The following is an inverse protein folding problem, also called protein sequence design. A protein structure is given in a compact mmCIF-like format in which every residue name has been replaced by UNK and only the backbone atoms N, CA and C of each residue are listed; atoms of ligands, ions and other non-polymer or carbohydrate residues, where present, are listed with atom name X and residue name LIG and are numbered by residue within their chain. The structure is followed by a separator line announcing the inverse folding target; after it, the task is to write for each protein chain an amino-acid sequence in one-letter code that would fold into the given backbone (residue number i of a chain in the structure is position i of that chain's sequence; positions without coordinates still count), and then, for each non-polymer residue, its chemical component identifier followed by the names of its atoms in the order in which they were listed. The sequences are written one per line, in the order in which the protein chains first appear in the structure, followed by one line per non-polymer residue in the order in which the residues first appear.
data_IF_384716609154
#
_entry.id   IF_384716609154
#
_cell.length_a   1.000
_cell.length_b   1.000
_cell.length_c   1.000
_cell.angle_alpha   90.00
_cell.angle_beta   90.00
_cell.angle_gamma   90.00
#
_symmetry.space_group_name_H-M   'P 1'
#
loop_
_entity.id
_entity.type
_entity.pdbx_description
1 polymer ?
#
# COMPACT_ATOMS: atom_id res chain seq x y z
N UNK A 1 8.32 15.46 5.50
CA UNK A 1 6.98 14.73 4.65
C UNK A 1 6.91 13.59 5.75
N UNK A 2 5.83 12.99 6.12
CA UNK A 2 5.22 12.39 6.86
C UNK A 2 4.81 10.79 5.85
N UNK A 3 4.83 9.95 6.15
CA UNK A 3 4.25 8.44 5.38
C UNK A 3 3.67 7.12 6.47
N UNK A 4 2.36 7.16 6.46
CA UNK A 4 1.59 6.05 6.99
C UNK A 4 1.39 5.18 6.52
N UNK A 5 1.74 3.71 6.35
CA UNK A 5 0.62 3.15 5.81
C UNK A 5 1.25 1.41 5.34
N UNK A 6 1.03 0.34 4.49
CA UNK A 6 1.70 -0.78 4.47
C UNK A 6 2.67 -1.37 3.54
N UNK A 7 2.80 -2.50 3.31
CA UNK A 7 4.08 -2.82 2.89
C UNK A 7 4.31 -2.31 1.96
N UNK A 8 3.34 -1.97 0.96
CA UNK A 8 3.61 -0.78 -0.54
C UNK A 8 4.26 0.24 -0.82
N UNK A 9 4.37 0.84 0.84
CA UNK A 9 5.10 1.86 1.01
C UNK A 9 6.49 2.03 2.07
N UNK A 10 6.28 0.46 2.37
CA UNK A 10 7.29 0.30 3.67
C UNK A 10 8.99 0.22 3.19
N UNK A 11 9.73 1.26 4.03
CA UNK A 11 11.20 1.08 3.74
C UNK A 11 11.78 1.20 5.11
N UNK A 12 12.32 -0.46 5.18
CA UNK A 12 12.56 -0.40 6.94
C UNK A 12 11.83 -0.77 8.06
N UNK A 13 10.41 -0.18 8.39
CA UNK A 13 10.07 -0.63 9.21
C UNK A 13 9.41 -1.99 9.78
N UNK A 14 9.88 -2.52 9.19
CA UNK A 14 9.46 -4.53 9.58
C UNK A 14 10.90 -5.06 10.24
N UNK A 15 12.15 -4.41 10.20
CA UNK A 15 13.47 -4.82 10.83
C UNK A 15 13.37 -4.63 12.01
N UNK A 16 12.36 -3.99 12.72
CA UNK A 16 11.52 -3.24 14.25
C UNK A 16 10.92 -3.76 14.73
N UNK A 17 10.34 -5.24 14.25
CA UNK A 17 8.74 -5.62 15.05
C UNK A 17 8.72 -6.66 14.56
N UNK A 18 8.49 -7.51 15.41
CA UNK A 18 8.65 -9.22 15.44
C UNK A 18 7.52 -9.66 13.99
N UNK A 19 7.99 -9.79 13.00
CA UNK A 19 7.09 -10.14 11.84
C UNK A 19 8.35 -11.27 11.24
N UNK A 20 7.59 -12.14 10.24
CA UNK A 20 8.23 -13.19 9.42
C UNK A 20 8.31 -12.06 7.83
N UNK A 21 7.79 -11.37 7.52
CA UNK A 21 7.78 -10.62 6.41
C UNK A 21 8.85 -9.56 6.82
N UNK A 22 9.92 -9.74 6.14
CA UNK A 22 11.08 -8.63 5.79
C UNK A 22 11.91 -8.92 5.10
N UNK A 23 12.45 -7.28 4.39
CA UNK A 23 13.05 -7.34 3.25
C UNK A 23 14.33 -6.55 3.08
N UNK A 24 15.02 -7.28 4.39
CA UNK A 24 16.26 -6.46 4.91
C UNK A 24 17.77 -7.81 4.35
N UNK A 25 16.95 -8.10 2.99
CA UNK A 25 18.33 -8.94 2.22
C UNK A 25 18.47 -8.96 1.01
N UNK A 26 19.29 -9.23 0.17
CA UNK A 26 19.94 -8.67 -0.78
C UNK A 26 18.80 -9.62 -2.10
N UNK A 27 18.72 -10.56 -1.48
CA UNK A 27 18.18 -11.34 -2.65
C UNK A 27 16.84 -12.29 -1.89
N UNK A 28 15.77 -12.12 -2.78
CA UNK A 28 15.65 -10.99 -3.99
C UNK A 28 15.34 -9.56 -3.80
N UNK A 29 14.99 -8.91 -2.13
CA UNK A 29 14.85 -7.27 -2.16
C UNK A 29 16.10 -6.20 -2.45
N UNK A 30 16.50 -6.16 -3.41
CA UNK A 30 17.48 -5.79 -4.04
C UNK A 30 18.38 -6.14 -4.84
N UNK A 31 18.13 -7.05 -5.56
CA UNK A 31 18.97 -7.88 -6.43
C UNK A 31 19.40 -6.56 -7.52
N UNK A 32 18.36 -5.94 -8.26
CA UNK A 32 19.44 -5.07 -9.13
C UNK A 32 19.57 -3.84 -8.45
N UNK A 33 19.73 -3.44 -7.26
CA UNK A 33 20.55 -2.87 -6.51
C UNK A 33 21.83 -3.40 -6.09
N UNK A 34 21.97 -4.34 -5.78
CA UNK A 34 23.41 -4.92 -5.66
C UNK A 34 23.47 -5.46 -3.96
N UNK A 35 22.84 -4.23 -3.19
CA UNK A 35 22.08 -4.32 -1.56
C UNK A 35 21.29 -4.56 -1.43
N UNK A 36 20.58 -4.80 -0.36
CA UNK A 36 19.11 -4.68 0.22
C UNK A 36 18.62 -3.65 0.60
N UNK A 37 17.58 -3.58 -0.07
CA UNK A 37 17.06 -2.46 -0.04
C UNK A 37 15.85 -1.85 0.99
N UNK A 38 14.95 -2.52 1.96
CA UNK A 38 13.98 -3.19 3.06
C UNK A 38 12.89 -2.41 1.92
N UNK A 39 12.55 -2.80 0.81
CA UNK A 39 11.82 -2.63 -0.27
C UNK A 39 11.08 -3.80 -0.49
N UNK A 40 9.79 -4.29 -0.27
CA UNK A 40 9.06 -5.65 -0.37
C UNK A 40 9.05 -5.56 -2.16
N UNK A 41 9.99 -4.97 -2.43
CA UNK A 41 10.01 -4.64 -4.30
C UNK A 41 11.59 -4.70 -4.81
N UNK A 42 11.69 -4.88 -5.73
CA UNK A 42 13.44 -4.53 -6.76
C UNK A 42 13.24 -3.35 -7.63
N UNK A 43 12.73 -2.35 -6.73
CA UNK A 43 12.41 -1.09 -7.12
C UNK A 43 12.32 0.22 -6.35
N UNK A 44 11.96 1.38 -6.72
CA UNK A 44 11.70 2.69 -6.05
C UNK A 44 10.12 3.06 -6.18
N UNK A 45 10.10 3.33 -4.13
CA UNK A 45 8.51 3.27 -4.42
C UNK A 45 8.37 4.90 -4.34
N UNK A 46 7.23 5.39 -4.07
CA UNK A 46 6.42 6.56 -4.22
C UNK A 46 6.76 7.46 -3.09
N UNK A 47 7.56 6.66 -1.44
CA UNK A 47 7.87 7.15 -0.71
C UNK A 47 9.16 7.42 -1.09
N UNK A 48 10.33 6.95 -1.55
CA UNK A 48 11.50 7.22 -1.94
C UNK A 48 11.89 8.23 -2.45
N UNK A 49 10.61 8.71 -3.44
CA UNK A 49 10.96 9.90 -4.62
C UNK A 49 10.22 11.16 -3.61
N UNK A 50 9.55 11.04 -2.87
CA UNK A 50 9.40 12.23 -1.98
C UNK A 50 10.55 11.68 -0.55
N UNK A 51 11.36 11.44 -0.62
CA UNK A 51 12.32 11.19 0.40
C UNK A 51 13.39 11.65 -0.04
N UNK A 52 13.89 12.94 -0.51
CA UNK A 52 15.07 13.26 -0.56
C UNK A 52 15.74 14.16 0.91
N UNK A 53 16.86 13.39 1.46
CA UNK A 53 17.35 14.04 2.44
C UNK A 53 16.77 14.71 3.74
N UNK A 54 15.76 14.30 4.40
CA UNK A 54 15.15 14.46 6.03
C UNK A 54 15.59 13.95 7.18
N UNK A 55 17.05 14.61 7.78
CA UNK A 55 17.14 14.39 9.06
C UNK A 55 15.77 15.44 9.90
N UNK A 56 14.90 14.47 10.58
CA UNK A 56 13.90 14.42 11.19
C UNK A 56 14.15 15.46 12.40
N UNK A 57 13.38 16.58 12.53
CA UNK A 57 14.33 17.52 13.55
C UNK A 57 13.21 17.73 14.64
N UNK A 58 14.68 18.01 15.92
CA UNK A 58 13.91 17.66 17.11
C UNK A 58 13.19 19.11 17.55
N UNK A 59 12.01 18.95 17.94
CA UNK A 59 10.94 19.80 18.57
C UNK A 59 11.41 20.58 20.24
N UNK A 60 11.43 21.58 20.36
CA UNK A 60 11.72 21.68 21.67
C UNK A 60 10.34 22.46 22.95
N UNK A 61 9.89 23.32 21.58
CA UNK A 61 8.78 23.38 21.88
C UNK A 61 7.34 22.62 21.60
N UNK A 62 6.36 22.58 22.10
CA UNK A 62 5.10 22.25 21.06
C UNK A 62 4.31 22.50 20.10
N UNK A 63 4.49 24.39 20.19
CA UNK A 63 4.35 25.45 18.84
C UNK A 63 5.07 25.07 17.22
N UNK A 64 6.27 24.74 17.90
CA UNK A 64 7.32 24.37 17.05
C UNK A 64 6.78 23.32 16.33
N UNK A 65 6.22 21.87 16.77
CA UNK A 65 5.94 20.86 16.21
C UNK A 65 4.77 20.82 15.59
N UNK A 66 3.89 21.68 16.33
CA UNK A 66 2.18 21.75 15.72
C UNK A 66 2.59 22.86 14.11
N UNK A 67 3.58 23.26 14.14
CA UNK A 67 3.66 24.58 12.91
C UNK A 67 4.47 23.63 11.73
N UNK A 68 5.29 23.10 12.40
CA UNK A 68 5.81 21.84 11.27
C UNK A 68 5.22 20.51 10.83
N UNK A 69 3.98 20.10 11.47
CA UNK A 69 2.98 19.24 11.31
C UNK A 69 1.97 19.98 10.02
N UNK A 70 1.73 21.09 10.38
CA UNK A 70 0.66 22.15 9.47
C UNK A 70 1.70 22.35 8.49
N UNK A 71 2.63 22.30 8.39
CA UNK A 71 3.21 22.85 7.14
C UNK A 71 4.11 21.29 6.15
N UNK A 72 3.46 20.01 6.88
CA UNK A 72 4.41 18.79 6.21
C UNK A 72 3.37 18.24 5.54
N UNK A 73 3.18 17.31 4.49
CA UNK A 73 2.53 16.47 3.69
C UNK A 73 2.95 15.06 4.27
N UNK A 74 1.41 14.43 4.76
CA UNK A 74 1.47 13.32 4.85
C UNK A 74 1.05 12.16 3.88
N UNK A 75 1.25 11.63 3.36
CA UNK A 75 0.96 10.24 2.69
C UNK A 75 0.58 9.52 3.13
N UNK A 76 -0.69 8.98 3.26
CA UNK A 76 -1.46 7.50 3.71
C UNK A 76 -2.11 6.61 2.78
N UNK A 77 -1.37 5.59 3.02
CA UNK A 77 -1.85 4.16 2.36
C UNK A 77 -2.12 3.38 3.32
N UNK A 78 -3.30 2.73 3.58
CA UNK A 78 -4.05 1.70 4.30
C UNK A 78 -5.45 1.32 3.55
N UNK A 79 -5.67 -0.39 4.29
CA UNK A 79 -6.62 -1.03 3.79
C UNK A 79 -6.61 -1.80 2.83
N UNK A 80 -5.40 -2.15 2.59
CA UNK A 80 -4.91 -3.73 1.38
C UNK A 80 -4.73 -4.87 2.52
N UNK A 81 -4.25 -4.38 3.08
CA UNK A 81 -4.36 -5.72 4.32
C UNK A 81 -6.04 -5.92 5.19
N UNK A 82 -6.28 -4.99 5.58
CA UNK A 82 -8.13 -5.49 6.06
C UNK A 82 -8.31 -6.04 4.92
N UNK A 83 -8.67 -6.13 3.55
CA UNK A 83 -8.92 -7.27 2.44
C UNK A 83 -8.03 -8.47 2.83
N UNK A 84 -6.71 -8.39 2.11
CA UNK A 84 -6.17 -9.61 1.51
C UNK A 84 -6.23 -10.46 2.88
N UNK A 85 -6.13 -9.78 4.34
CA UNK A 85 -5.57 -10.77 5.36
C UNK A 85 -6.27 -10.84 6.35
N UNK A 86 -7.71 -10.58 6.14
CA UNK A 86 -9.33 -10.51 6.59
C UNK A 86 -10.23 -10.96 6.18
N UNK A 87 -10.81 -10.26 5.12
CA UNK A 87 -12.19 -10.10 4.34
C UNK A 87 -11.87 -11.21 3.45
N UNK A 88 -10.80 -11.34 2.70
CA UNK A 88 -10.92 -12.05 1.60
C UNK A 88 -10.27 -13.42 2.46
N UNK A 89 -10.27 -14.20 3.54
CA UNK A 89 -9.48 -14.92 4.01
C UNK A 89 -10.64 -15.77 5.07
N UNK A 90 -12.36 -16.12 4.51
CA UNK A 90 -13.15 -16.57 4.88
C UNK A 90 -12.45 -17.90 5.55
N UNK A 91 -11.79 -18.63 5.10
CA UNK A 91 -11.27 -19.69 6.46
C UNK A 91 -10.80 -19.58 7.66
N UNK A 92 -10.32 -18.00 7.74
CA UNK A 92 -9.78 -18.15 8.76
C UNK A 92 -10.36 -16.84 9.53
N UNK A 93 -11.15 -15.75 8.80
CA UNK A 93 -11.85 -14.91 9.35
C UNK A 93 -13.29 -14.83 8.85
N UNK A 94 -14.38 -14.65 10.23
CA UNK A 94 -15.91 -14.75 9.47
C UNK A 94 -16.16 -13.31 9.32
N UNK A 95 -15.04 -12.19 9.07
CA UNK A 95 -15.47 -10.89 8.56
C UNK A 95 -16.42 -10.48 7.23
N UNK A 96 -16.42 -11.52 6.24
CA UNK A 96 -16.95 -11.75 4.87
C UNK A 96 -18.06 -12.22 4.99
N UNK A 97 -18.67 -13.16 5.91
CA UNK A 97 -19.98 -13.67 6.71
C UNK A 97 -20.51 -13.31 7.54
N UNK A 98 -20.30 -11.82 8.06
CA UNK A 98 -20.84 -11.36 8.54
C UNK A 98 -21.19 -9.68 8.36
N UNK A 99 -20.23 -9.08 7.50
CA UNK A 99 -20.37 -8.00 6.11
C UNK A 99 -20.49 -8.49 4.68
N UNK A 100 -21.24 -7.87 4.21
CA UNK A 100 -21.11 -7.49 2.46
C UNK A 100 -20.08 -6.71 2.48
N UNK A 101 -19.53 -6.80 0.97
CA UNK A 101 -18.06 -5.67 0.71
C UNK A 101 -18.34 -4.58 1.03
N UNK A 102 -19.90 -4.22 0.70
CA UNK A 102 -19.68 -2.52 0.66
C UNK A 102 -20.22 -2.10 2.29
N UNK A 103 -20.19 -3.48 3.37
CA UNK A 103 -20.43 -2.98 4.65
C UNK A 103 -19.64 -3.11 5.46
N UNK A 104 -17.92 -4.06 4.69
CA UNK A 104 -16.67 -3.90 5.31
C UNK A 104 -16.07 -2.77 4.80
N UNK A 105 -16.19 -1.82 3.73
CA UNK A 105 -16.10 -0.98 3.40
C UNK A 105 -15.89 0.32 4.37
N UNK A 106 -17.29 0.01 4.25
CA UNK A 106 -17.42 1.04 5.37
C UNK A 106 -17.34 1.12 6.91
N UNK A 107 -17.21 0.31 7.44
CA UNK A 107 -16.38 0.09 8.45
C UNK A 107 -14.90 0.16 8.30
N UNK A 108 -14.36 0.06 7.57
CA UNK A 108 -12.80 0.49 7.47
C UNK A 108 -12.91 1.97 7.56
N UNK A 109 -13.44 2.47 6.09
CA UNK A 109 -13.81 4.13 6.22
C UNK A 109 -14.06 4.63 7.93
N UNK A 110 -14.82 4.35 8.78
CA UNK A 110 -15.44 4.72 9.66
C UNK A 110 -14.00 4.90 10.89
N UNK A 111 -13.61 3.65 10.82
CA UNK A 111 -12.50 3.83 11.39
C UNK A 111 -11.53 4.41 11.22
N UNK A 112 -11.24 5.01 9.79
CA UNK A 112 -9.94 5.94 9.28
C UNK A 112 -10.50 6.95 9.61
N UNK A 113 -11.46 7.37 9.38
CA UNK A 113 -12.00 8.96 9.77
C UNK A 113 -11.85 9.36 11.23
N UNK A 114 -12.16 8.33 12.18
CA UNK A 114 -11.63 8.87 13.45
C UNK A 114 -10.02 9.09 13.42
N UNK A 115 -8.99 8.25 13.01
CA UNK A 115 -7.97 8.24 13.11
C UNK A 115 -7.50 9.54 12.37
N UNK A 116 -7.90 10.30 11.19
CA UNK A 116 -7.71 11.28 10.23
C UNK A 116 -7.70 12.24 11.03
N UNK A 117 -9.27 12.54 11.57
CA UNK A 117 -9.58 13.44 13.11
C UNK A 117 -8.70 13.41 13.90
N UNK A 118 -8.17 12.87 14.33
CA UNK A 118 -7.01 12.97 15.35
C UNK A 118 -5.66 13.28 14.41
N UNK A 119 -5.05 13.03 13.72
CA UNK A 119 -4.20 13.77 13.23
C UNK A 119 -4.51 15.47 12.37
N UNK A 120 -5.91 15.50 11.95
CA UNK A 120 -6.34 17.11 12.12
C UNK A 120 -6.19 18.23 13.53
N UNK A 121 -6.22 17.21 14.62
CA UNK A 121 -6.56 17.82 15.81
C UNK A 121 -4.75 18.03 16.11
N UNK A 122 -4.18 17.42 15.78
CA UNK A 122 -2.31 17.42 16.37
C UNK A 122 -2.21 18.57 14.84
N UNK A 123 -2.84 19.00 14.27
CA UNK A 123 -1.98 20.72 13.27
C UNK A 123 -2.13 19.84 11.44
N UNK A 124 -2.33 18.19 11.37
CA UNK A 124 -2.18 17.99 10.33
C UNK A 124 -3.06 18.81 9.01
N UNK A 125 -2.61 19.20 7.61
CA UNK A 125 -3.34 20.30 6.59
C UNK A 125 -2.93 19.72 5.59
N UNK A 126 -1.83 19.22 5.05
CA UNK A 126 -1.49 18.39 3.71
C UNK A 126 -1.48 17.39 3.62
N UNK A 127 -2.73 16.20 3.37
CA UNK A 127 -2.97 14.81 3.05
C UNK A 127 -2.78 14.19 1.71
N UNK A 128 -2.26 13.45 1.24
CA UNK A 128 -2.17 12.45 0.00
C UNK A 128 -2.79 11.30 0.67
N UNK A 129 -3.99 10.87 -0.11
CA UNK A 129 -4.08 9.52 0.34
C UNK A 129 -4.04 8.30 -1.03
N UNK A 130 -3.76 7.29 -0.90
CA UNK A 130 -3.27 6.29 -1.54
C UNK A 130 -4.35 5.84 -1.85
N UNK A 131 -5.25 5.40 -3.16
CA UNK A 131 -5.89 4.56 -3.69
C UNK A 131 -5.73 3.06 -3.77
N UNK A 132 -6.75 2.26 -3.02
CA UNK A 132 -6.39 0.79 -3.12
C UNK A 132 -6.35 0.43 -4.56
N UNK A 133 -4.73 0.11 -4.74
CA UNK A 133 -4.73 -1.10 -5.87
C UNK A 133 -5.62 -2.19 -6.36
N UNK A 134 -5.68 -2.84 -7.57
CA UNK A 134 -6.91 -4.10 -8.04
C UNK A 134 -6.97 -5.15 -7.29
N UNK A 135 -7.01 -5.31 -6.02
CA UNK A 135 -6.89 -6.86 -5.20
C UNK A 135 -7.49 -8.14 -5.78
N UNK A 136 -8.31 -7.95 -6.43
CA UNK A 136 -8.92 -8.72 -7.07
C UNK A 136 -8.31 -9.79 -8.12
N UNK A 137 -7.21 -8.61 -8.70
CA UNK A 137 -6.31 -9.50 -9.68
C UNK A 137 -4.65 -9.54 -9.29
N UNK A 138 -4.20 -9.78 -8.10
CA UNK A 138 -2.64 -9.94 -7.79
C UNK A 138 -2.92 -11.45 -7.39
N UNK A 139 -1.61 -11.94 -7.89
CA UNK A 139 -1.24 -13.17 -8.30
C UNK A 139 -1.63 -14.36 -6.60
N UNK A 140 -1.67 -13.93 -5.64
CA UNK A 140 -1.81 -14.99 -4.63
C UNK A 140 -3.66 -15.16 -4.76
N UNK A 141 -4.67 -14.45 -5.52
CA UNK A 141 -5.82 -14.52 -5.47
C UNK A 141 -6.18 -15.77 -6.31
N UNK A 142 -5.36 -15.45 -7.43
CA UNK A 142 -5.64 -16.21 -8.57
C UNK A 142 -5.85 -17.92 -7.80
N UNK A 143 -4.61 -17.92 -6.80
CA UNK A 143 -4.75 -19.60 -6.53
C UNK A 143 -6.13 -19.89 -5.39
N UNK A 144 -7.07 -18.94 -4.93
CA UNK A 144 -8.24 -19.36 -4.33
C UNK A 144 -9.38 -19.00 -4.41
N UNK A 145 -9.57 -18.63 -5.89
CA UNK A 145 -11.16 -18.58 -6.74
C UNK A 145 -11.30 -18.08 -7.90
N UNK A 146 -11.94 -17.94 -8.89
CA UNK A 146 -11.76 -17.13 -9.75
C UNK A 146 -13.58 -16.81 -10.06
N UNK A 147 -14.39 -16.35 -8.68
CA UNK A 147 -15.45 -15.83 -8.56
C UNK A 147 -15.44 -14.54 -8.32
N UNK A 148 -14.24 -14.08 -7.34
CA UNK A 148 -14.43 -13.32 -6.77
C UNK A 148 -13.61 -11.90 -6.85
N UNK A 149 -12.79 -11.35 -8.06
CA UNK A 149 -12.81 -10.29 -8.65
C UNK A 149 -13.67 -9.36 -8.73
N UNK A 150 -15.06 -9.59 -9.02
CA UNK A 150 -16.01 -8.12 -9.25
C UNK A 150 -16.54 -7.83 -8.03
N UNK A 151 -16.64 -8.79 -6.75
CA UNK A 151 -16.88 -8.24 -5.81
C UNK A 151 -16.32 -7.45 -5.11
N UNK A 152 -14.74 -8.19 -5.11
CA UNK A 152 -13.63 -7.08 -4.70
C UNK A 152 -13.31 -5.85 -5.56
N UNK A 153 -13.49 -6.20 -7.21
CA UNK A 153 -13.46 -4.69 -8.17
C UNK A 153 -14.84 -3.88 -7.29
N UNK A 154 -15.95 -4.17 -7.45
CA UNK A 154 -16.90 -3.24 -6.75
C UNK A 154 -16.53 -2.64 -5.28
N UNK A 155 -16.16 -3.68 -4.58
CA UNK A 155 -15.96 -2.96 -3.31
C UNK A 155 -14.69 -2.23 -3.01
N UNK A 156 -13.68 -2.28 -4.17
CA UNK A 156 -13.05 -1.21 -4.19
C UNK A 156 -13.26 0.46 -4.46
N UNK A 157 -13.69 0.30 -5.37
CA UNK A 157 -14.75 1.46 -6.09
C UNK A 157 -15.74 2.09 -5.22
N UNK A 158 -16.25 1.04 -4.31
CA UNK A 158 -17.27 1.75 -3.31
C UNK A 158 -15.83 2.41 -1.80
N UNK A 159 -14.95 1.87 -1.76
CA UNK A 159 -13.63 2.34 -1.05
C UNK A 159 -13.83 3.80 -1.20
N UNK A 160 -13.03 3.82 -2.52
CA UNK A 160 -12.54 4.90 -3.01
C UNK A 160 -13.56 5.61 -3.17
N UNK A 161 -14.63 6.20 -3.30
CA UNK A 161 -16.42 6.64 -3.49
C UNK A 161 -16.29 6.84 -2.01
N UNK A 162 -16.35 6.03 -1.04
CA UNK A 162 -16.86 6.77 0.31
C UNK A 162 -15.49 7.64 0.97
N UNK A 163 -14.41 6.94 0.93
CA UNK A 163 -12.93 7.34 1.02
C UNK A 163 -13.48 8.72 1.14
N UNK A 164 -13.42 9.30 -0.39
CA UNK A 164 -13.35 10.88 -1.03
C UNK A 164 -14.71 11.45 -0.23
N UNK A 165 -15.82 10.94 -0.24
CA UNK A 165 -16.54 11.56 0.71
C UNK A 165 -16.43 11.48 2.13
N UNK A 166 -16.14 10.64 2.82
CA UNK A 166 -15.12 10.98 4.08
C UNK A 166 -14.18 11.95 4.33
N UNK A 167 -13.47 12.06 3.78
CA UNK A 167 -12.65 13.24 3.43
C UNK A 167 -13.39 15.18 2.86
N UNK A 168 -14.30 14.61 2.00
CA UNK A 168 -15.17 15.89 2.41
C UNK A 168 -16.21 16.28 3.64
N UNK A 169 -16.57 15.36 3.82
CA UNK A 169 -17.30 15.76 5.55
C UNK A 169 -16.25 15.76 6.83
N UNK A 170 -15.02 15.36 6.56
CA UNK A 170 -13.97 15.78 7.45
C UNK A 170 -13.94 17.36 7.54
N UNK A 171 -13.34 17.64 6.02
CA UNK A 171 -13.11 19.10 5.75
C UNK A 171 -14.04 20.13 5.80
N UNK A 172 -15.26 19.56 6.00
CA UNK A 172 -16.60 20.34 6.46
C UNK A 172 -16.69 20.60 7.91
N UNK A 173 -15.91 19.86 8.77
CA UNK A 173 -16.33 19.53 10.31
C UNK A 173 -14.82 20.48 10.58
N UNK A 174 -13.91 20.25 10.15
CA UNK A 174 -12.32 20.84 10.76
C UNK A 174 -12.12 21.62 9.55
N UNK A 175 -12.51 22.20 8.63
CA UNK A 175 -11.88 23.56 8.07
C UNK A 175 -10.86 22.81 6.37
N UNK A 176 -10.24 23.39 5.50
CA UNK A 176 -9.46 23.10 4.69
C UNK A 176 -7.90 23.13 5.19
N UNK A 177 -6.98 21.95 4.38
CA UNK A 177 -7.35 21.42 3.28
C UNK A 177 -7.88 20.35 2.87
N UNK A 178 -8.24 19.91 1.80
CA UNK A 178 -8.91 19.08 1.48
C UNK A 178 -7.92 17.94 0.72
N UNK A 179 -7.32 15.97 1.35
CA UNK A 179 -6.75 15.71 1.20
C UNK A 179 -6.56 15.15 -0.52
N UNK A 180 -5.84 15.06 -0.72
CA UNK A 180 -5.34 15.21 -2.84
C UNK A 180 -5.32 13.20 -2.61
N UNK A 181 -6.67 12.77 -3.28
CA UNK A 181 -6.64 11.11 -3.79
C UNK A 181 -5.57 10.73 -4.70
N UNK A 182 -4.32 10.17 -4.68
CA UNK A 182 -3.89 10.00 -6.23
C UNK A 182 -4.40 8.59 -6.24
N UNK A 183 -4.58 8.48 -7.99
CA UNK A 183 -4.58 7.07 -8.10
C UNK A 183 -3.04 6.56 -8.37
N UNK A 184 -2.90 5.26 -7.79
CA UNK A 184 -1.94 4.15 -6.86
C UNK A 184 -1.20 4.77 -8.70
N UNK A 185 0.12 4.87 -8.47
CA UNK A 185 0.97 4.83 -9.86
C UNK A 185 1.12 3.70 -10.48
N UNK A 186 0.58 2.83 -9.74
CA UNK A 186 0.12 1.14 -10.55
C UNK A 186 -0.74 0.94 -11.16
N UNK A 187 -1.97 1.83 -10.74
CA UNK A 187 -2.78 1.61 -11.56
C UNK A 187 -2.75 2.32 -12.90
N UNK A 188 -1.87 3.32 -12.56
CA UNK A 188 -1.03 4.05 -14.06
C UNK A 188 -0.45 3.28 -15.15
N UNK A 189 0.55 2.46 -14.29
CA UNK A 189 1.62 1.14 -15.12
C UNK A 189 0.42 0.37 -16.19
N UNK A 190 -0.35 -0.18 -15.19
CA UNK A 190 -1.32 -1.00 -15.63
C UNK A 190 -2.14 -0.33 -17.19
N UNK A 191 -2.86 0.27 -17.28
CA UNK A 191 -3.46 1.31 -17.94
C UNK A 191 -2.50 1.48 -19.42
N UNK A 192 -1.03 1.65 -19.17
CA UNK A 192 -0.38 2.02 -20.24
C UNK A 192 0.62 0.30 -21.30
N UNK A 193 0.01 -0.70 -20.36
CA UNK A 193 0.54 -1.61 -20.85
C UNK A 193 2.12 -2.02 -20.74
N UNK A 194 2.53 -1.56 -19.57
CA UNK A 194 4.28 -1.38 -19.58
C UNK A 194 4.87 -2.71 -19.29
N UNK A 195 4.20 -3.78 -18.83
CA UNK A 195 4.21 -4.87 -18.24
C UNK A 195 3.89 -6.31 -19.23
N UNK A 196 4.56 -7.04 -19.56
CA UNK A 196 4.13 -8.51 -20.46
C UNK A 196 3.14 -9.60 -19.42
N UNK A 197 3.87 -9.18 -18.12
CA UNK A 197 3.15 -10.68 -16.91
C UNK A 197 2.53 -9.85 -16.21
N UNK A 198 1.04 -10.02 -16.28
CA UNK A 198 0.08 -9.17 -15.24
C UNK A 198 -0.57 -10.22 -14.20
N UNK A 199 -0.41 -11.19 -14.46
CA UNK A 199 -1.22 -12.22 -13.54
C UNK A 199 -0.56 -13.13 -12.64
N UNK A 200 0.75 -12.90 -12.64
CA UNK A 200 2.31 -14.42 -12.01
C UNK A 200 3.16 -13.14 -11.16
N UNK A 201 3.57 -13.45 -10.11
CA UNK A 201 4.45 -13.00 -9.48
C UNK A 201 5.71 -13.30 -9.99
N UNK A 202 6.51 -12.19 -10.63
CA UNK A 202 8.17 -12.81 -10.53
C UNK A 202 9.14 -13.55 -9.59
N UNK A 203 8.73 -13.35 -8.38
CA UNK A 203 9.07 -14.35 -7.25
C UNK A 203 8.12 -15.39 -6.60
N UNK A 204 8.76 -16.64 -7.20
CA UNK A 204 7.54 -17.65 -6.71
C UNK A 204 7.92 -18.68 -7.90
N UNK A 205 7.95 -20.00 -6.84
CA UNK A 205 8.42 -21.47 -8.06
C UNK A 205 7.02 -22.18 -8.01
N UNK A 206 6.14 -21.82 -7.69
CA UNK A 206 4.72 -22.25 -7.80
C UNK A 206 3.43 -21.48 -8.78
N UNK A 207 2.28 -22.09 -9.20
CA UNK A 207 1.51 -21.63 -9.31
C UNK A 207 0.92 -19.90 -9.48
N UNK A 208 1.34 -19.21 -10.49
CA UNK A 208 0.64 -17.83 -9.84
C UNK A 208 2.21 -17.16 -9.51
N UNK A 209 2.84 -17.28 -8.47
CA UNK A 209 3.95 -17.25 -7.88
C UNK A 209 3.95 -17.60 -6.21
N UNK A 210 2.81 -18.63 -6.25
CA UNK A 210 2.47 -18.62 -5.22
C UNK A 210 1.47 -17.71 -3.49
N UNK A 211 1.67 -18.00 -2.82
CA UNK A 211 0.89 -17.88 -1.10
C UNK A 211 1.90 -17.14 -0.11
N UNK A 212 2.92 -17.22 -1.18
CA UNK A 212 4.05 -15.76 0.50
C UNK A 212 4.43 -14.93 -0.16
N UNK A 213 4.77 -14.14 0.61
CA UNK A 213 5.95 -13.28 -0.10
C UNK A 213 7.15 -13.84 -0.17
N UNK A 214 8.29 -13.32 -0.99
CA UNK A 214 9.59 -13.69 -1.60
C UNK A 214 10.38 -14.07 0.13
N UNK A 215 10.76 -15.47 0.08
CA UNK A 215 11.66 -15.85 1.00
C UNK A 215 13.17 -15.74 0.86
N UNK A 216 13.98 -15.47 1.52
CA UNK A 216 15.56 -14.99 1.49
C UNK A 216 15.93 -16.21 0.63
N UNK A 217 17.06 -15.58 -0.30
CA UNK A 217 17.15 -16.52 -0.96
C UNK A 217 16.53 -17.27 -2.43
N UNK A 218 15.42 -16.67 -2.74
CA UNK A 218 14.73 -17.11 -3.44
C UNK A 218 14.67 -16.55 -4.86
N UNK A 219 15.61 -16.92 -5.83
CA UNK A 219 15.65 -16.41 -7.04
C UNK A 219 14.76 -16.18 -8.06
N UNK A 220 14.29 -14.64 -8.09
CA UNK A 220 13.00 -14.31 -9.05
C UNK A 220 13.74 -14.56 -10.49
N UNK A 221 13.12 -14.66 -11.68
CA UNK A 221 12.98 -15.19 -12.88
C UNK A 221 13.66 -13.96 -13.60
N UNK A 222 14.45 -14.45 -14.31
CA UNK A 222 15.72 -13.83 -14.96
C UNK A 222 15.11 -12.10 -15.77
N UNK A 223 13.99 -12.35 -16.54
CA UNK A 223 13.40 -11.60 -17.18
C UNK A 223 12.41 -10.66 -16.46
N UNK A 224 12.18 -10.57 -15.16
CA UNK A 224 12.02 -9.53 -13.85
C UNK A 224 11.05 -8.49 -14.07
N UNK A 225 12.07 -7.56 -15.27
CA UNK A 225 11.28 -7.03 -16.04
C UNK A 225 10.12 -6.55 -16.80
N UNK A 226 9.45 -7.75 -17.18
CA UNK A 226 8.51 -7.97 -17.89
C UNK A 226 7.39 -8.26 -16.86
N UNK A 227 7.40 -8.37 -15.16
CA UNK A 227 6.29 -8.49 -14.52
C UNK A 227 5.66 -7.49 -13.85
N UNK A 228 4.96 -6.95 -13.70
CA UNK A 228 3.84 -6.26 -12.97
C UNK A 228 4.14 -6.68 -11.24
N UNK A 229 3.91 -8.06 -11.27
CA UNK A 229 4.18 -8.09 -9.67
C UNK A 229 5.16 -8.81 -9.21
N UNK A 230 5.99 -8.39 -8.37
CA UNK A 230 7.09 -8.49 -7.81
C UNK A 230 6.70 -9.90 -7.09
N UNK A 231 5.94 -9.77 -6.12
CA UNK A 231 5.54 -11.26 -5.18
C UNK A 231 4.30 -11.34 -5.38
N UNK A 232 3.67 -11.97 -4.67
CA UNK A 232 2.29 -12.71 -4.89
C UNK A 232 1.14 -11.77 -4.08
N UNK A 233 1.87 -10.73 -4.12
CA UNK A 233 1.04 -9.42 -2.97
C UNK A 233 1.06 -7.67 -3.37
N UNK A 234 2.76 -7.48 -3.71
CA UNK A 234 3.58 -6.42 -4.00
C UNK A 234 3.72 -6.09 -5.65
N UNK A 235 2.85 -5.18 -6.14
CA UNK A 235 3.46 -5.19 -7.56
C UNK A 235 4.82 -4.09 -7.29
N UNK A 236 5.44 -4.33 -8.39
CA UNK A 236 6.48 -3.83 -9.02
C UNK A 236 6.51 -2.83 -9.04
N UNK A 237 7.71 -1.85 -8.69
CA UNK A 237 7.58 -0.18 -8.51
C UNK A 237 8.95 -0.21 -9.67
N UNK A 238 8.89 1.43 -10.15
CA UNK A 238 9.52 2.13 -10.99
C UNK A 238 10.83 1.66 -10.96
N UNK A 239 11.83 1.18 -12.28
CA UNK A 239 13.39 0.71 -12.44
C UNK A 239 13.78 2.34 -11.81
N UNK A 240 14.88 2.26 -11.51
CA UNK A 240 15.42 3.10 -11.06
C UNK A 240 16.33 4.06 -12.42
N UNK A 241 16.00 3.67 -13.56
CA UNK A 241 16.20 4.39 -14.87
C UNK A 241 14.22 4.76 -15.28
N UNK A 242 14.44 5.98 -15.53
CA UNK A 242 14.04 6.93 -16.45
C UNK A 242 14.90 7.80 -17.63
#
# INVERSE_FOLDING_TARGET
MFIFGETMINSENNNYIMTIARANYKHPYGIDFGYPTDRFCNGISAADCADHNHVQPIFQKPTDLTQYIAKSLFLISIGSNDYINNYLQPSTYASSQIYSGEGFAVLIINNFSEQLSKLYILGVRKTVCARLGPLGCIPSKYLWQAATTAVIEQTQHQCCKFFSLSIIQISFKIGPPIPIILETIETFLERHNMFLVTNKACCGNVRYGGHLTCLPLQQPWANRNQYIFWDPFIQRKLPMQL
#
